data_IF_867636965404
#
_entry.id   IF_867636965404
#
_cell.length_a   1.000
_cell.length_b   1.000
_cell.length_c   1.000
_cell.angle_alpha   90.00
_cell.angle_beta   90.00
_cell.angle_gamma   90.00
#
_symmetry.space_group_name_H-M   'P 1'
#
loop_
_entity.id
_entity.type
_entity.pdbx_description
1 polymer ?
#
# COMPACT_ATOMS: atom_id res chain seq x y z
N UNK A 1 -14.54 -23.42 -20.13
CA UNK A 1 -13.18 -22.90 -19.84
C UNK A 1 -12.23 -22.06 -20.49
N UNK A 2 -12.12 -22.65 -22.33
CA UNK A 2 -11.57 -21.44 -23.13
C UNK A 2 -11.88 -19.87 -23.11
N UNK A 3 -13.21 -19.55 -22.97
CA UNK A 3 -13.25 -18.52 -23.08
C UNK A 3 -13.12 -16.98 -22.27
N UNK A 4 -12.50 -17.69 -21.00
CA UNK A 4 -12.55 -16.82 -19.90
C UNK A 4 -10.79 -16.43 -20.14
N UNK A 5 -10.31 -17.18 -21.12
CA UNK A 5 -8.62 -16.88 -20.62
C UNK A 5 -8.56 -15.60 -22.08
N UNK A 6 -9.60 -15.23 -22.92
CA UNK A 6 -9.37 -14.12 -23.63
C UNK A 6 -9.74 -13.03 -23.04
N UNK A 7 -10.14 -12.70 -21.63
CA UNK A 7 -10.90 -11.62 -21.37
C UNK A 7 -9.57 -10.60 -20.89
N UNK A 8 -9.96 -9.39 -20.90
CA UNK A 8 -8.86 -8.46 -20.00
C UNK A 8 -8.85 -8.91 -18.39
N UNK A 9 -7.61 -8.80 -17.95
CA UNK A 9 -7.17 -9.63 -16.50
C UNK A 9 -7.88 -8.55 -15.38
N UNK A 10 -8.09 -7.42 -15.63
CA UNK A 10 -9.45 -6.66 -14.80
C UNK A 10 -11.08 -6.92 -14.49
N UNK A 11 -11.11 -7.98 -15.79
CA UNK A 11 -12.63 -8.38 -15.97
C UNK A 11 -12.13 -9.86 -15.34
N UNK A 12 -11.15 -10.77 -15.90
CA UNK A 12 -11.23 -11.93 -15.01
C UNK A 12 -10.90 -11.63 -13.49
N UNK A 13 -9.97 -10.72 -13.04
CA UNK A 13 -10.17 -10.83 -11.44
C UNK A 13 -11.69 -10.50 -11.29
N UNK A 14 -12.41 -9.84 -11.14
CA UNK A 14 -13.95 -9.24 -10.89
C UNK A 14 -14.56 -10.64 -10.85
N UNK A 15 -14.70 -11.42 -12.01
CA UNK A 15 -15.41 -12.88 -11.85
C UNK A 15 -14.71 -13.54 -11.00
N UNK A 16 -13.26 -13.86 -10.90
CA UNK A 16 -12.63 -14.90 -9.76
C UNK A 16 -12.75 -14.35 -8.92
N UNK A 17 -13.23 -13.17 -8.20
CA UNK A 17 -13.88 -12.17 -6.96
C UNK A 17 -15.18 -13.03 -6.51
N UNK A 18 -16.09 -13.01 -7.78
CA UNK A 18 -17.15 -13.06 -7.68
C UNK A 18 -18.03 -14.98 -7.63
N UNK A 19 -16.93 -15.21 -8.14
CA UNK A 19 -16.78 -16.46 -8.31
C UNK A 19 -16.71 -17.90 -6.95
N UNK A 20 -15.71 -17.21 -6.19
CA UNK A 20 -14.62 -17.22 -5.16
C UNK A 20 -15.91 -16.98 -4.24
N UNK A 21 -16.58 -16.00 -4.23
CA UNK A 21 -17.67 -16.43 -2.88
C UNK A 21 -19.01 -17.26 -3.12
N UNK A 22 -18.90 -17.68 -4.50
CA UNK A 22 -20.19 -18.12 -5.02
C UNK A 22 -19.86 -19.61 -4.26
N UNK A 23 -18.50 -19.71 -4.59
CA UNK A 23 -18.29 -21.49 -4.76
C UNK A 23 -17.78 -21.50 -2.74
N UNK A 24 -18.12 -20.42 -2.39
CA UNK A 24 -17.55 -20.86 -0.67
C UNK A 24 -16.63 -21.30 -0.12
N UNK A 25 -15.59 -20.71 -1.03
CA UNK A 25 -14.14 -20.88 -1.09
C UNK A 25 -13.11 -20.37 0.19
N UNK A 26 -13.92 -19.40 0.59
CA UNK A 26 -13.41 -18.78 1.89
C UNK A 26 -14.10 -19.07 3.07
N UNK A 27 -13.60 -18.76 4.78
CA UNK A 27 -14.44 -18.57 5.83
C UNK A 27 -15.84 -17.51 5.51
N UNK A 28 -16.70 -17.97 6.17
CA UNK A 28 -17.96 -17.00 6.15
C UNK A 28 -17.57 -15.51 6.33
N UNK A 29 -17.97 -14.86 4.81
CA UNK A 29 -17.67 -13.36 5.20
C UNK A 29 -16.14 -13.09 5.08
N UNK A 30 -14.92 -13.62 5.22
CA UNK A 30 -14.14 -13.78 4.48
C UNK A 30 -13.57 -13.39 2.86
N UNK A 31 -13.53 -12.13 2.88
CA UNK A 31 -13.28 -11.66 1.47
C UNK A 31 -11.85 -11.26 1.22
N UNK A 32 -10.86 -11.36 2.35
CA UNK A 32 -9.64 -11.45 1.76
C UNK A 32 -9.08 -11.66 1.13
N UNK A 33 -8.99 -12.97 1.09
CA UNK A 33 -8.09 -13.96 0.09
C UNK A 33 -8.80 -13.85 -1.33
N UNK A 34 -10.21 -13.27 -1.36
CA UNK A 34 -10.63 -13.64 -2.54
C UNK A 34 -10.31 -12.02 -3.27
N UNK A 35 -10.04 -11.29 -2.33
CA UNK A 35 -9.68 -10.14 -3.26
C UNK A 35 -8.11 -10.03 -3.13
N UNK A 36 -7.57 -10.65 -2.32
CA UNK A 36 -5.96 -10.68 -2.82
C UNK A 36 -5.35 -11.34 -4.27
N UNK A 37 -5.99 -11.98 -4.28
CA UNK A 37 -6.09 -12.87 -5.43
C UNK A 37 -6.90 -12.56 -6.84
N UNK A 38 -7.41 -11.71 -6.43
CA UNK A 38 -8.36 -10.73 -7.07
C UNK A 38 -7.20 -9.86 -7.84
N UNK A 39 -6.68 -9.33 -7.05
CA UNK A 39 -6.09 -8.15 -7.09
C UNK A 39 -4.41 -8.64 -7.92
N UNK A 40 -4.14 -9.90 -7.67
CA UNK A 40 -2.91 -10.26 -8.47
C UNK A 40 -3.25 -10.84 -10.14
N UNK A 41 -4.50 -10.82 -10.56
CA UNK A 41 -4.97 -11.66 -11.23
C UNK A 41 -5.32 -10.06 -12.19
N UNK A 42 -5.52 -9.16 -11.40
CA UNK A 42 -5.63 -8.00 -12.38
C UNK A 42 -4.73 -6.92 -12.41
N UNK A 43 -3.46 -7.36 -12.03
CA UNK A 43 -1.94 -7.44 -12.34
C UNK A 43 -0.96 -8.02 -12.86
N UNK A 44 -1.50 -8.78 -13.86
CA UNK A 44 -1.08 -10.05 -14.29
C UNK A 44 -1.23 -9.51 -15.97
N UNK A 45 -0.88 -8.50 -16.48
CA UNK A 45 -0.93 -7.54 -17.83
C UNK A 45 0.50 -7.50 -18.49
N UNK A 46 1.13 -8.34 -17.62
CA UNK A 46 2.66 -8.25 -18.05
C UNK A 46 3.35 -6.92 -17.73
N UNK A 47 2.54 -5.80 -16.85
CA UNK A 47 3.29 -4.20 -16.43
C UNK A 47 4.23 -4.66 -15.51
N UNK A 48 4.36 -5.23 -14.68
CA UNK A 48 5.64 -5.66 -13.98
C UNK A 48 4.92 -5.25 -12.58
N UNK A 49 3.53 -4.81 -12.50
CA UNK A 49 2.89 -4.81 -11.15
C UNK A 49 2.67 -6.27 -10.39
N UNK A 50 2.78 -6.01 -8.93
CA UNK A 50 2.70 -7.67 -8.53
C UNK A 50 0.96 -7.45 -7.88
N UNK A 51 0.42 -6.39 -7.60
CA UNK A 51 -1.13 -6.53 -7.07
C UNK A 51 -1.48 -5.24 -7.76
N UNK A 52 -2.80 -5.04 -7.96
CA UNK A 52 -3.76 -4.10 -8.56
C UNK A 52 -4.39 -3.31 -7.17
N UNK A 53 -4.23 -1.76 -6.61
CA UNK A 53 -4.65 -1.33 -5.04
C UNK A 53 -5.99 -1.40 -5.29
N UNK A 54 -7.00 -2.41 -5.03
CA UNK A 54 -7.97 -3.18 -4.93
C UNK A 54 -8.77 -2.15 -3.52
N UNK A 55 -8.04 -2.80 -2.30
CA UNK A 55 -8.04 -2.35 -0.93
C UNK A 55 -8.03 -0.78 -1.34
N UNK A 56 -7.75 0.36 -2.02
CA UNK A 56 -7.61 1.78 -1.68
C UNK A 56 -8.68 2.29 -2.51
N UNK A 57 -9.63 1.34 -3.37
CA UNK A 57 -10.93 2.22 -3.64
C UNK A 57 -12.00 1.40 -3.38
N UNK A 58 -11.73 1.62 -1.75
CA UNK A 58 -13.10 1.32 -0.51
C UNK A 58 -14.23 0.03 -1.36
N UNK A 59 -14.37 -0.20 -0.13
CA UNK A 59 -15.44 -1.64 0.29
C UNK A 59 -16.98 -1.78 -1.05
N UNK A 60 -17.25 -0.57 -1.89
CA UNK A 60 -18.15 -0.72 -2.99
C UNK A 60 -18.22 -1.78 -3.78
N UNK A 61 -16.72 -1.67 -4.69
CA UNK A 61 -16.00 -1.98 -5.42
C UNK A 61 -15.64 -3.83 -5.32
N UNK A 62 -16.00 -4.43 -4.11
CA UNK A 62 -16.13 -5.45 -3.42
C UNK A 62 -17.15 -6.28 -3.19
N UNK A 63 -18.39 -5.58 -3.46
CA UNK A 63 -19.79 -5.66 -2.81
C UNK A 63 -20.45 -6.96 -3.77
N UNK A 64 -20.74 -7.95 -3.26
CA UNK A 64 -21.01 -9.18 -3.93
C UNK A 64 -22.60 -9.54 -4.50
N UNK A 65 -23.53 -8.28 -4.29
CA UNK A 65 -24.88 -8.08 -4.57
C UNK A 65 -24.74 -7.62 -5.49
N UNK A 66 -26.20 -7.82 -6.29
CA UNK A 66 -26.98 -7.40 -7.41
C UNK A 66 -26.31 -8.41 -8.37
N UNK A 67 -26.80 -8.05 -9.93
CA UNK A 67 -26.51 -8.11 -11.39
C UNK A 67 -25.42 -8.42 -11.90
N UNK A 68 -24.87 -9.38 -12.41
CA UNK A 68 -23.55 -9.92 -12.93
C UNK A 68 -22.90 -8.33 -13.67
N UNK A 69 -23.56 -7.40 -14.01
CA UNK A 69 -23.30 -5.95 -14.77
C UNK A 69 -23.50 -5.14 -14.17
N UNK A 70 -24.00 -5.11 -13.26
CA UNK A 70 -23.88 -4.32 -11.91
C UNK A 70 -22.81 -4.53 -10.85
N UNK A 71 -22.62 -5.73 -10.96
CA UNK A 71 -21.44 -6.21 -10.35
C UNK A 71 -20.02 -5.45 -10.60
N UNK A 72 -19.67 -5.55 -11.70
CA UNK A 72 -18.56 -5.42 -13.00
C UNK A 72 -18.39 -3.75 -13.35
N UNK A 73 -19.44 -3.19 -13.06
CA UNK A 73 -19.51 -1.71 -13.03
C UNK A 73 -19.27 -0.97 -11.72
N UNK A 74 -19.61 -1.20 -10.82
CA UNK A 74 -18.90 -1.20 -9.42
C UNK A 74 -17.20 -1.65 -9.59
N UNK A 75 -16.85 -2.72 -9.73
CA UNK A 75 -15.87 -3.19 -9.89
C UNK A 75 -14.44 -2.59 -10.43
N UNK A 76 -15.44 -1.83 -12.13
CA UNK A 76 -14.74 -0.99 -12.73
C UNK A 76 -14.35 0.20 -11.81
N UNK A 77 -15.12 0.77 -11.79
CA UNK A 77 -15.51 1.79 -10.60
C UNK A 77 -14.31 2.15 -9.32
N UNK A 78 -14.52 1.07 -8.50
CA UNK A 78 -13.73 0.89 -6.98
C UNK A 78 -12.12 0.94 -7.92
N UNK A 79 -11.90 0.18 -8.56
CA UNK A 79 -10.41 0.07 -9.72
C UNK A 79 -10.43 1.18 -9.98
N UNK A 80 -10.59 2.13 -10.64
CA UNK A 80 -10.31 3.50 -11.09
C UNK A 80 -10.32 4.36 -9.65
N UNK A 81 -11.29 4.46 -8.93
CA UNK A 81 -10.85 4.85 -7.78
C UNK A 81 -9.70 4.26 -6.88
N UNK A 82 -9.50 3.65 -6.67
CA UNK A 82 -8.30 2.73 -6.43
C UNK A 82 -6.69 3.60 -6.75
N UNK A 83 -6.78 3.04 -8.10
CA UNK A 83 -5.52 3.51 -9.00
C UNK A 83 -5.47 5.53 -8.57
N UNK A 84 -6.39 5.87 -9.24
CA UNK A 84 -6.47 7.14 -8.61
C UNK A 84 -5.45 7.35 -7.49
N UNK A 85 -6.52 6.73 -5.89
CA UNK A 85 -6.04 6.87 -4.79
C UNK A 85 -4.17 6.62 -4.86
N UNK A 86 -3.90 5.69 -5.17
CA UNK A 86 -2.86 4.96 -5.31
C UNK A 86 -1.42 5.95 -5.65
N UNK A 87 -1.89 7.03 -6.94
CA UNK A 87 -1.27 7.45 -7.70
C UNK A 87 -0.77 8.66 -6.81
N UNK A 88 -2.21 8.99 -6.38
CA UNK A 88 -1.98 10.39 -5.13
C UNK A 88 -0.88 10.36 -3.86
N UNK A 89 -0.85 8.75 -3.72
CA UNK A 89 -0.30 8.48 -2.40
C UNK A 89 1.01 8.17 -2.70
N UNK A 90 1.70 7.77 -4.03
CA UNK A 90 2.94 8.23 -4.53
C UNK A 90 3.62 9.63 -4.94
N UNK A 91 2.78 9.92 -5.57
CA UNK A 91 2.96 11.51 -5.35
C UNK A 91 3.16 12.69 -4.07
N UNK A 92 2.53 12.18 -3.08
CA UNK A 92 3.01 12.56 -2.18
C UNK A 92 4.00 12.08 -1.21
N UNK A 93 4.27 10.73 -1.61
CA UNK A 93 5.67 10.24 -1.28
C UNK A 93 6.54 10.71 -1.68
N UNK A 94 6.61 10.89 -3.18
CA UNK A 94 7.58 11.79 -3.66
C UNK A 94 7.84 13.00 -3.48
N UNK A 95 7.08 13.74 -3.60
CA UNK A 95 7.17 14.92 -2.85
C UNK A 95 7.76 15.34 -1.63
N UNK A 96 7.48 14.48 -0.54
CA UNK A 96 8.07 13.96 0.76
C UNK A 96 9.97 13.83 0.64
N UNK A 97 10.01 12.66 -0.30
CA UNK A 97 10.96 12.49 -0.48
C UNK A 97 12.10 13.72 -1.06
N UNK A 98 11.94 14.51 -1.85
CA UNK A 98 12.73 15.65 -2.63
C UNK A 98 12.49 16.44 -0.79
N UNK A 99 11.59 16.69 -0.38
CA UNK A 99 11.55 17.08 0.70
C UNK A 99 12.28 17.33 1.73
N UNK A 100 11.79 15.93 2.15
CA UNK A 100 13.04 15.23 3.05
C UNK A 100 14.29 15.66 2.86
N UNK A 101 15.06 15.35 1.86
CA UNK A 101 16.09 15.23 1.32
C UNK A 101 16.73 17.05 1.51
N UNK A 102 15.70 17.57 0.90
CA UNK A 102 16.39 19.11 0.78
C UNK A 102 16.68 19.47 2.63
N UNK A 103 15.45 19.00 3.49
CA UNK A 103 16.04 19.07 5.11
C UNK A 103 17.27 18.75 5.59
N UNK A 104 17.40 17.11 5.32
CA UNK A 104 18.32 16.30 5.90
C UNK A 104 19.93 16.69 4.70
N UNK A 105 19.97 17.57 4.66
CA UNK A 105 21.25 18.07 3.02
C UNK A 105 22.37 18.19 3.91
N UNK A 106 22.29 19.20 5.14
CA UNK A 106 22.95 18.97 6.29
C UNK A 106 23.34 17.94 7.06
N UNK A 107 22.66 17.03 7.58
CA UNK A 107 22.81 15.67 8.13
C UNK A 107 23.90 15.38 7.57
N UNK A 108 25.29 14.87 8.14
CA UNK A 108 26.45 13.80 8.01
C UNK A 108 26.28 12.53 8.90
N UNK A 109 26.67 11.75 7.38
CA UNK A 109 26.43 10.19 7.69
C UNK A 109 25.93 9.53 6.83
N UNK A 110 25.69 8.04 6.66
CA UNK A 110 24.53 7.32 6.18
C UNK A 110 22.99 7.05 6.33
N UNK A 111 22.64 7.22 7.65
CA UNK A 111 21.47 6.47 8.91
C UNK A 111 20.73 7.65 7.94
N UNK A 112 20.48 8.97 7.85
CA UNK A 112 19.34 9.94 7.18
C UNK A 112 19.13 9.76 5.90
N UNK A 113 19.90 9.32 4.71
CA UNK A 113 19.34 9.07 3.77
C UNK A 113 19.12 7.77 3.69
N UNK A 114 19.70 6.50 4.30
CA UNK A 114 19.26 5.21 4.62
C UNK A 114 17.64 5.38 4.96
N UNK A 115 17.38 6.13 6.01
CA UNK A 115 16.38 6.10 7.28
C UNK A 115 14.64 6.94 5.77
N UNK A 116 15.15 8.09 5.38
CA UNK A 116 14.56 8.36 4.29
C UNK A 116 13.56 7.33 3.04
N UNK A 117 14.75 6.70 2.68
CA UNK A 117 14.76 5.23 1.65
C UNK A 117 13.38 4.31 2.11
N UNK A 118 13.90 3.98 3.93
CA UNK A 118 12.99 3.25 4.44
C UNK A 118 11.50 3.79 4.32
N UNK A 119 11.47 4.91 4.73
CA UNK A 119 10.19 5.69 5.20
C UNK A 119 9.24 6.00 3.62
N UNK A 120 9.95 6.02 2.37
CA UNK A 120 9.83 5.77 1.37
C UNK A 120 8.97 4.57 1.09
N UNK A 121 9.75 3.45 1.59
CA UNK A 121 9.16 2.42 1.23
C UNK A 121 8.09 1.88 2.20
N UNK A 122 7.99 2.12 3.41
CA UNK A 122 7.43 1.49 4.12
C UNK A 122 6.35 2.42 4.81
N UNK A 123 4.79 1.91 4.70
CA UNK A 123 3.83 3.02 5.34
C UNK A 123 4.21 3.57 6.59
N UNK A 124 4.66 2.44 7.55
CA UNK A 124 4.75 2.57 9.21
C UNK A 124 6.17 2.03 9.28
N UNK A 125 7.12 2.50 10.09
CA UNK A 125 8.30 2.26 10.64
C UNK A 125 8.68 2.41 11.63
N UNK A 126 9.04 1.10 12.63
CA UNK A 126 9.37 1.09 14.04
C UNK A 126 10.86 1.39 14.08
N UNK A 127 11.42 1.75 15.42
CA UNK A 127 12.62 2.09 15.34
C UNK A 127 13.53 0.29 15.50
N UNK A 128 12.99 -0.66 15.92
CA UNK A 128 13.84 -2.21 15.45
C UNK A 128 13.69 -2.30 14.16
N UNK A 129 12.66 -1.86 13.18
CA UNK A 129 12.54 -2.00 11.56
C UNK A 129 13.67 -1.13 10.49
N UNK A 130 13.73 0.09 11.25
CA UNK A 130 14.55 0.81 10.82
C UNK A 130 16.05 0.62 11.20
N UNK A 131 16.48 0.03 12.38
CA UNK A 131 17.51 -0.67 12.59
C UNK A 131 17.89 -1.89 11.55
N UNK A 132 17.18 -2.95 11.99
CA UNK A 132 17.37 -4.10 10.37
C UNK A 132 17.38 -3.49 9.31
N UNK A 133 16.78 -3.09 9.04
CA UNK A 133 17.21 -2.21 7.47
C UNK A 133 17.92 -1.02 6.75
N UNK A 134 18.45 -0.15 7.43
CA UNK A 134 19.43 0.64 7.82
C UNK A 134 20.56 0.37 7.94
N UNK A 135 21.06 -0.54 8.47
CA UNK A 135 22.01 -1.45 9.64
C UNK A 135 23.16 -0.16 10.34
N UNK A 136 21.52 0.07 10.83
CA UNK A 136 22.79 1.75 11.78
C UNK A 136 22.51 1.21 13.03
N UNK A 137 23.03 2.09 14.11
CA UNK A 137 23.11 1.11 15.31
C UNK A 137 21.69 2.52 15.66
N UNK A 138 20.98 1.58 17.11
CA UNK A 138 19.89 2.25 17.83
C UNK A 138 19.67 3.82 18.11
N UNK A 139 21.02 4.10 18.54
CA UNK A 139 21.28 5.52 18.87
C UNK A 139 21.08 6.34 18.06
N UNK A 140 21.92 5.94 16.10
CA UNK A 140 21.89 6.68 15.54
C UNK A 140 20.34 6.50 15.09
N UNK A 141 19.84 5.61 14.81
CA UNK A 141 18.41 5.34 14.47
C UNK A 141 17.52 6.30 15.15
N UNK A 142 17.10 6.34 16.69
CA UNK A 142 16.30 6.84 17.37
C UNK A 142 16.68 8.95 17.32
N UNK A 143 18.26 9.04 17.19
CA UNK A 143 18.32 10.67 16.97
C UNK A 143 17.61 11.03 15.74
N UNK A 144 17.86 10.50 14.37
CA UNK A 144 17.52 10.70 13.00
C UNK A 144 15.53 10.82 13.13
N UNK A 145 15.18 9.75 13.63
CA UNK A 145 13.90 9.49 13.63
C UNK A 145 13.13 11.21 15.13
N UNK A 146 13.88 11.08 16.03
CA UNK A 146 13.47 12.21 16.39
C UNK A 146 13.47 13.93 16.09
N UNK A 147 14.89 14.04 15.28
CA UNK A 147 15.15 14.63 14.35
C UNK A 147 14.00 15.16 13.39
N UNK A 148 13.85 14.26 12.81
CA UNK A 148 13.05 14.16 11.56
C UNK A 148 11.39 14.56 12.30
N UNK A 149 10.67 14.25 12.94
CA UNK A 149 9.54 14.14 13.89
C UNK A 149 9.78 15.54 14.65
N UNK A 150 10.59 16.09 15.15
CA UNK A 150 11.07 17.64 15.33
C UNK A 150 10.71 18.81 14.28
N UNK A 151 11.04 18.22 13.59
CA UNK A 151 11.23 19.29 11.85
C UNK A 151 9.81 19.36 11.15
N UNK A 152 8.84 18.25 11.74
CA UNK A 152 7.34 17.63 10.91
C UNK A 152 7.62 16.67 9.64
N UNK A 153 8.98 16.03 9.14
CA UNK A 153 8.79 15.15 8.24
C UNK A 153 8.39 14.07 8.30
N UNK A 154 8.41 13.18 9.88
CA UNK A 154 7.33 12.22 10.51
C UNK A 154 6.34 12.65 11.33
N UNK A 155 5.70 11.41 11.48
CA UNK A 155 4.87 11.52 12.80
C UNK A 155 4.88 10.32 13.35
N UNK A 156 4.73 10.35 14.53
CA UNK A 156 4.33 9.00 15.17
C UNK A 156 3.12 9.03 16.02
N UNK A 157 2.58 7.63 15.54
CA UNK A 157 1.13 7.50 15.12
C UNK A 157 0.35 6.86 16.07
N UNK A 158 1.39 5.94 17.07
CA UNK A 158 1.07 4.92 18.02
C UNK A 158 0.53 5.48 19.55
N UNK A 159 1.40 6.60 19.51
CA UNK A 159 1.24 7.51 20.82
C UNK A 159 1.43 6.79 22.40
N UNK A 160 2.30 5.28 22.23
CA UNK A 160 2.55 4.63 23.18
C UNK A 160 4.07 5.04 23.26
N UNK A 161 4.35 4.70 24.60
CA UNK A 161 5.51 5.03 25.42
C UNK A 161 6.46 3.91 24.79
N UNK A 162 6.17 2.59 24.33
CA UNK A 162 6.91 1.73 23.92
C UNK A 162 6.06 1.37 22.41
N UNK A 163 6.98 0.40 21.34
CA UNK A 163 6.19 0.31 20.39
C UNK A 163 5.74 1.07 19.23
N UNK A 164 6.70 2.31 19.51
CA UNK A 164 6.44 3.02 18.81
C UNK A 164 6.51 2.92 17.34
N UNK A 165 5.98 3.74 16.39
CA UNK A 165 5.61 3.75 14.90
C UNK A 165 6.03 5.03 14.24
N UNK A 166 6.65 5.06 13.23
CA UNK A 166 6.58 6.56 12.40
C UNK A 166 5.94 6.45 11.36
N UNK A 167 5.11 7.24 10.55
CA UNK A 167 4.55 7.48 9.26
C UNK A 167 5.17 8.77 9.00
N UNK A 168 5.81 8.73 7.27
CA UNK A 168 5.66 10.42 6.62
C UNK A 168 4.13 11.04 7.42
N UNK A 169 5.01 11.96 6.88
CA UNK A 169 3.71 13.28 7.12
C UNK A 169 3.37 14.31 5.72
N UNK A 170 2.51 13.61 5.52
CA UNK A 170 2.11 14.63 3.88
C UNK A 170 1.90 16.42 4.07
#
# INVERSE_FOLDING_TARGET
>A
MAAAADLHPITRACMGFHLWSLAGLGGQGDLMEAAVTASRVAASDGSGGIFAPLAMGGAGGLRISGSPTERLARWLDGLNSAILTAMRHLDGTHTWSVRAEGAMSQLSGRTPAALRSVLTEWPLVSAPMAEALTGASRAAVQRNLAWMEERGLIREVTQQGRFRMWRIKD
#
